data_IF_810298723541
#
_entry.id   IF_810298723541
#
_cell.length_a   1.000
_cell.length_b   1.000
_cell.length_c   1.000
_cell.angle_alpha   90.00
_cell.angle_beta   90.00
_cell.angle_gamma   90.00
#
_symmetry.space_group_name_H-M   'P 1'
#
loop_
_entity.id
_entity.type
_entity.pdbx_description
1 polymer ?
#
# COMPACT_ATOMS: atom_id res chain seq x y z
N UNK A 1 -3.88 -19.51 7.00
CA UNK A 1 -4.36 -17.99 7.76
C UNK A 1 -4.22 -17.21 6.55
N UNK A 2 -6.08 -16.40 7.01
CA UNK A 2 -6.03 -14.88 6.26
C UNK A 2 -6.07 -13.71 7.27
N UNK A 3 -5.34 -12.71 7.06
CA UNK A 3 -4.98 -11.76 8.01
C UNK A 3 -5.21 -10.26 7.39
N UNK A 4 -5.88 -9.68 8.06
CA UNK A 4 -5.77 -7.85 7.80
C UNK A 4 -4.72 -7.74 8.51
N UNK A 5 -4.41 -6.10 7.30
CA UNK A 5 -3.68 -5.40 7.60
C UNK A 5 -3.52 -4.55 8.80
N UNK A 6 -2.16 -3.99 9.23
CA UNK A 6 -0.92 -4.05 8.79
C UNK A 6 -0.93 -5.13 10.15
N UNK A 7 0.22 -6.32 9.07
CA UNK A 7 0.92 -7.29 9.71
C UNK A 7 1.23 -7.45 11.29
N UNK A 8 1.51 -6.52 11.54
CA UNK A 8 2.01 -5.98 13.05
C UNK A 8 2.50 -5.04 13.38
N UNK A 9 2.35 -4.19 14.75
CA UNK A 9 3.07 -3.37 14.86
C UNK A 9 4.63 -3.49 15.38
N UNK A 10 5.06 -4.31 14.90
CA UNK A 10 6.77 -4.36 15.11
C UNK A 10 7.10 -5.99 14.41
N UNK A 11 8.28 -5.77 13.83
CA UNK A 11 9.09 -5.95 13.12
C UNK A 11 9.24 -7.74 14.02
N UNK A 12 9.56 -7.55 15.04
CA UNK A 12 9.73 -8.94 15.93
C UNK A 12 8.51 -10.18 15.89
N UNK A 13 7.49 -9.47 15.69
CA UNK A 13 6.22 -9.94 15.82
C UNK A 13 6.35 -10.88 14.33
N UNK A 14 6.37 -9.93 13.37
CA UNK A 14 6.46 -10.50 11.80
C UNK A 14 6.97 -11.59 11.67
N UNK A 15 8.58 -11.56 12.44
CA UNK A 15 9.39 -12.48 12.46
C UNK A 15 8.75 -13.78 13.33
N UNK A 16 8.15 -13.69 13.98
CA UNK A 16 7.75 -15.09 15.04
C UNK A 16 6.23 -15.65 14.45
N UNK A 17 5.58 -14.47 13.72
CA UNK A 17 4.40 -15.32 12.67
C UNK A 17 5.00 -15.79 11.43
N UNK A 18 6.08 -15.49 10.80
CA UNK A 18 6.48 -16.46 9.83
C UNK A 18 7.04 -17.42 10.07
N UNK A 19 8.40 -17.67 11.47
CA UNK A 19 8.22 -18.76 12.27
C UNK A 19 7.49 -19.95 12.50
N UNK A 20 5.96 -19.23 12.89
CA UNK A 20 4.73 -19.82 13.47
C UNK A 20 4.40 -20.57 11.98
N UNK A 21 4.04 -19.56 11.05
CA UNK A 21 3.53 -19.91 9.69
C UNK A 21 4.21 -21.17 8.79
N UNK A 22 5.49 -21.25 8.87
CA UNK A 22 7.00 -21.99 8.39
C UNK A 22 6.66 -23.34 9.36
N UNK A 23 6.76 -23.73 10.74
CA UNK A 23 7.00 -24.39 11.72
C UNK A 23 5.35 -25.25 11.40
N UNK A 24 4.38 -24.74 10.86
CA UNK A 24 3.26 -25.12 11.17
C UNK A 24 2.61 -26.03 9.61
N UNK A 25 3.89 -25.29 9.02
CA UNK A 25 3.32 -25.21 7.21
C UNK A 25 2.57 -25.08 6.68
N UNK A 26 1.41 -24.06 7.26
CA UNK A 26 0.37 -23.24 6.86
C UNK A 26 0.50 -21.90 5.84
N UNK A 27 -0.03 -21.91 4.85
CA UNK A 27 -0.14 -20.88 3.65
C UNK A 27 -0.93 -19.65 4.95
N UNK A 28 -0.37 -18.35 4.82
CA UNK A 28 -0.44 -17.17 5.14
C UNK A 28 -0.55 -16.00 3.85
N UNK A 29 -1.98 -15.48 3.67
CA UNK A 29 -1.97 -14.40 3.29
C UNK A 29 -2.29 -13.02 4.17
N UNK A 30 -1.68 -12.21 3.51
CA UNK A 30 -1.68 -10.52 4.25
C UNK A 30 -2.77 -10.15 3.25
N UNK A 31 -3.82 -9.29 3.86
CA UNK A 31 -4.99 -8.18 2.91
C UNK A 31 -4.64 -7.19 2.52
N UNK A 32 -4.69 -7.20 1.35
CA UNK A 32 -3.90 -5.83 0.12
C UNK A 32 -4.97 -5.99 -0.94
N UNK A 33 -4.50 -5.22 -1.64
CA UNK A 33 -5.12 -4.50 -3.10
C UNK A 33 -4.49 -4.79 -4.87
N UNK A 34 -3.67 -5.92 -4.42
CA UNK A 34 -2.91 -6.14 -5.65
C UNK A 34 -3.72 -6.53 -6.76
N UNK A 35 -4.71 -6.77 -6.32
CA UNK A 35 -6.07 -7.64 -7.65
C UNK A 35 -7.43 -6.48 -8.14
N UNK A 36 -6.63 -5.36 -7.66
CA UNK A 36 -7.15 -4.25 -8.22
C UNK A 36 -7.65 -4.51 -9.76
N UNK A 37 -8.47 -4.39 -10.57
CA UNK A 37 -8.06 -4.62 -12.12
C UNK A 37 -7.30 -3.95 -12.99
N UNK A 38 -7.38 -2.12 -12.45
CA UNK A 38 -6.27 -1.58 -12.66
C UNK A 38 -4.68 -2.21 -12.46
N UNK A 39 -4.67 -2.43 -11.26
CA UNK A 39 -3.19 -2.79 -11.16
C UNK A 39 -2.94 -4.37 -11.50
N UNK A 40 -3.79 -4.78 -12.02
CA UNK A 40 -3.47 -6.40 -12.69
C UNK A 40 -3.08 -5.78 -14.29
N UNK A 41 -3.34 -4.94 -14.89
CA UNK A 41 -3.74 -4.70 -16.08
C UNK A 41 -2.29 -3.84 -16.17
N UNK A 42 -1.82 -3.10 -15.45
CA UNK A 42 -1.06 -2.23 -15.15
C UNK A 42 0.77 -3.64 -15.25
N UNK A 43 0.35 -4.25 -14.19
CA UNK A 43 1.37 -5.61 -14.22
C UNK A 43 1.62 -6.30 -15.78
N UNK A 44 0.19 -6.40 -16.04
CA UNK A 44 0.23 -7.25 -17.39
C UNK A 44 0.90 -5.96 -18.55
N UNK A 45 0.86 -5.18 -18.64
CA UNK A 45 1.61 -4.33 -19.09
C UNK A 45 3.27 -4.13 -18.94
N UNK A 46 3.79 -4.23 -17.72
CA UNK A 46 5.03 -3.94 -17.29
C UNK A 46 5.52 -5.67 -17.69
N UNK A 47 5.03 -6.68 -17.27
CA UNK A 47 5.57 -7.94 -18.01
C UNK A 47 5.60 -8.31 -19.50
N UNK A 48 4.58 -7.51 -20.26
CA UNK A 48 4.58 -7.81 -21.68
C UNK A 48 5.84 -6.77 -22.28
N UNK A 49 6.63 -6.23 -21.41
CA UNK A 49 7.79 -5.29 -21.87
C UNK A 49 7.46 -4.61 -22.39
N UNK A 50 6.16 -3.88 -22.46
CA UNK A 50 5.97 -2.59 -23.23
C UNK A 50 6.62 -1.39 -23.77
N UNK A 51 7.14 -1.31 -21.83
CA UNK A 51 8.00 -0.29 -21.33
C UNK A 51 9.48 -0.13 -21.39
N UNK A 52 9.82 -1.41 -21.86
CA UNK A 52 11.35 -2.09 -21.46
C UNK A 52 11.53 -2.34 -20.26
N UNK A 53 13.01 -1.85 -19.76
CA UNK A 53 13.40 -1.93 -18.42
C UNK A 53 13.28 -0.72 -17.64
N UNK A 54 12.71 -0.87 -16.37
CA UNK A 54 11.98 -0.31 -15.22
C UNK A 54 13.17 0.14 -14.84
N UNK A 55 13.08 1.40 -14.40
CA UNK A 55 13.88 2.60 -13.83
C UNK A 55 13.34 3.42 -13.10
N UNK A 56 11.87 3.94 -13.19
CA UNK A 56 11.58 4.48 -11.89
C UNK A 56 10.13 3.79 -11.49
N UNK A 57 9.28 4.30 -10.37
CA UNK A 57 8.09 4.03 -9.60
C UNK A 57 7.76 5.49 -9.03
N UNK A 58 6.66 5.80 -9.11
CA UNK A 58 5.85 6.95 -7.91
C UNK A 58 4.94 6.42 -7.65
N UNK A 59 4.74 6.46 -6.45
CA UNK A 59 2.67 6.40 -5.75
C UNK A 59 2.08 7.73 -5.41
N UNK A 60 1.22 8.13 -5.40
CA UNK A 60 0.27 9.04 -4.79
C UNK A 60 -0.65 8.09 -4.42
N UNK A 61 -1.06 7.95 -3.12
CA UNK A 61 -1.81 7.53 -2.15
C UNK A 61 -2.39 8.35 -1.04
N UNK A 62 -3.76 9.27 -1.80
CA UNK A 62 -3.99 10.20 -0.86
C UNK A 62 -5.45 9.93 -0.81
N UNK A 63 -6.16 9.75 0.58
CA UNK A 63 -7.59 9.49 0.71
C UNK A 63 -8.21 10.49 1.13
N UNK A 64 -9.87 10.70 0.48
CA UNK A 64 -10.86 11.56 0.66
C UNK A 64 -11.14 11.56 2.23
N UNK A 65 -12.03 12.23 2.70
CA UNK A 65 -12.38 12.30 3.62
C UNK A 65 -13.42 11.52 4.19
N UNK A 66 -14.45 10.75 3.05
CA UNK A 66 -15.09 9.74 3.06
C UNK A 66 -14.29 8.30 2.82
N UNK A 67 -13.23 8.03 2.14
CA UNK A 67 -12.96 7.19 1.92
C UNK A 67 -12.67 5.89 3.61
N UNK A 68 -13.86 4.60 3.01
CA UNK A 68 -13.31 3.68 4.34
C UNK A 68 -14.94 3.13 4.83
N UNK A 69 -16.18 4.29 4.67
CA UNK A 69 -17.20 3.94 5.26
C UNK A 69 -17.78 3.13 3.94
N UNK A 70 -19.46 2.63 3.90
CA UNK A 70 -20.20 1.92 3.13
C UNK A 70 -20.34 3.06 2.55
N UNK A 71 -20.54 3.44 0.99
CA UNK A 71 -20.67 4.13 0.13
C UNK A 71 -22.46 4.70 0.59
N UNK A 72 -23.24 6.04 0.45
CA UNK A 72 -24.11 6.84 0.87
C UNK A 72 -24.54 7.17 2.37
N UNK A 73 -22.68 6.38 3.46
CA UNK A 73 -23.84 6.45 4.51
C UNK A 73 -23.41 7.93 4.95
N UNK A 74 -22.44 8.47 4.27
CA UNK A 74 -21.96 10.02 4.74
C UNK A 74 -22.40 11.24 4.19
N UNK A 75 -23.00 12.30 4.59
CA UNK A 75 -23.45 13.34 4.53
C UNK A 75 -22.35 14.75 4.16
N UNK A 76 -22.59 15.63 3.53
CA UNK A 76 -21.99 16.87 3.50
C UNK A 76 -22.05 17.51 4.60
N UNK A 77 -20.60 18.03 4.81
CA UNK A 77 -20.53 18.49 6.24
C UNK A 77 -20.22 17.07 7.35
N UNK A 78 -20.54 16.03 6.97
CA UNK A 78 -19.73 15.11 8.30
C UNK A 78 -18.03 15.51 8.54
N UNK A 79 -17.52 14.68 9.84
CA UNK A 79 -16.21 15.02 9.77
C UNK A 79 -15.15 14.07 9.20
N UNK A 80 -14.19 14.49 8.84
CA UNK A 80 -13.46 13.30 8.03
C UNK A 80 -12.86 11.91 8.75
N UNK A 81 -13.32 10.69 8.02
CA UNK A 81 -12.60 9.73 8.63
C UNK A 81 -11.71 9.23 9.02
N UNK A 82 -11.21 9.03 10.37
CA UNK A 82 -9.72 9.00 10.84
C UNK A 82 -9.54 7.21 11.27
N UNK A 83 -8.81 6.52 10.50
CA UNK A 83 -8.37 5.24 11.28
C UNK A 83 -7.69 5.05 12.55
N UNK A 84 -7.08 6.38 12.63
CA UNK A 84 -6.29 6.19 13.54
C UNK A 84 -7.43 6.36 15.27
N UNK A 85 -8.14 6.92 15.00
CA UNK A 85 -9.37 7.01 16.14
C UNK A 85 -10.41 6.20 15.87
N UNK A 86 -10.16 5.45 14.61
CA UNK A 86 -11.74 4.21 15.18
C UNK A 86 -10.55 2.83 15.66
N UNK A 87 -8.86 2.74 15.36
CA UNK A 87 -8.26 1.88 16.36
C UNK A 87 -8.23 2.24 17.58
N UNK A 88 -8.34 3.33 18.48
CA UNK A 88 -7.94 3.85 19.41
C UNK A 88 -9.55 3.51 20.23
N UNK A 89 -10.97 3.92 19.39
CA UNK A 89 -11.67 3.39 19.93
C UNK A 89 -12.35 2.08 20.00
N UNK A 90 -12.03 1.19 19.10
CA UNK A 90 -11.94 -0.27 18.83
C UNK A 90 -11.17 -1.10 20.57
N UNK A 91 -10.02 -0.30 20.40
CA UNK A 91 -9.11 -0.84 21.77
C UNK A 91 -9.44 -0.32 22.96
N UNK A 92 -9.92 0.76 23.15
CA UNK A 92 -10.71 1.02 24.58
C UNK A 92 -12.23 0.31 24.86
N UNK A 93 -13.19 -0.04 23.45
CA UNK A 93 -13.86 -1.18 24.22
C UNK A 93 -13.74 -2.54 24.51
N UNK A 94 -12.31 -2.94 24.15
CA UNK A 94 -12.11 -4.13 24.66
C UNK A 94 -11.11 -3.98 25.89
N UNK A 95 -10.65 -3.01 26.59
CA UNK A 95 -9.88 -2.44 27.98
C UNK A 95 -8.68 -3.05 27.76
N UNK A 96 -7.79 -2.67 26.13
CA UNK A 96 -6.69 -3.42 25.57
C UNK A 96 -5.95 -1.89 26.21
N UNK A 97 -4.68 -2.40 27.10
CA UNK A 97 -3.59 -1.43 27.15
C UNK A 97 -2.52 -1.59 26.43
N UNK A 98 -1.50 -0.15 26.39
CA UNK A 98 -0.25 -0.29 26.09
C UNK A 98 -0.71 -0.65 24.03
N UNK A 99 -1.25 -0.44 23.73
CA UNK A 99 -1.41 -0.13 21.82
C UNK A 99 -0.53 0.96 21.54
N UNK A 100 0.33 1.42 20.82
CA UNK A 100 0.97 2.36 20.35
C UNK A 100 0.20 2.98 19.19
N UNK A 101 -0.39 4.20 18.73
CA UNK A 101 -1.32 4.86 17.87
C UNK A 101 0.02 4.26 16.31
N UNK A 102 -0.78 4.22 15.65
CA UNK A 102 -0.16 4.48 14.38
C UNK A 102 -0.70 5.51 13.32
N UNK A 103 0.54 5.66 12.93
CA UNK A 103 0.30 6.73 11.64
C UNK A 103 -0.22 5.83 10.26
N UNK A 104 -0.79 7.58 9.23
CA UNK A 104 -1.16 6.74 8.09
C UNK A 104 -0.69 5.92 7.39
N UNK A 105 0.91 6.37 7.51
CA UNK A 105 2.24 5.48 6.61
C UNK A 105 2.15 4.11 7.50
N UNK A 106 1.98 3.69 8.92
CA UNK A 106 1.95 2.83 9.28
C UNK A 106 0.45 1.45 8.99
N UNK A 107 -0.78 2.29 8.49
CA UNK A 107 -1.99 1.96 8.81
C UNK A 107 -2.28 1.17 7.13
N UNK A 108 -1.79 1.97 6.11
CA UNK A 108 -2.30 2.18 5.16
C UNK A 108 -0.94 2.10 4.01
N UNK A 109 0.36 1.89 4.35
CA UNK A 109 1.13 1.76 3.48
C UNK A 109 1.71 0.15 2.87
N UNK A 110 1.05 -0.46 3.50
CA UNK A 110 1.10 -1.63 3.10
C UNK A 110 0.18 -1.59 1.38
N UNK A 111 -0.42 -0.57 1.36
CA UNK A 111 -1.37 -1.05 -0.46
C UNK A 111 -0.14 -0.40 -1.16
N UNK A 112 0.28 0.69 -1.22
CA UNK A 112 0.92 1.37 -1.86
C UNK A 112 2.64 0.58 -2.32
N UNK A 113 3.16 0.36 -0.81
CA UNK A 113 4.64 -0.49 -0.78
C UNK A 113 3.97 -1.89 -2.05
N UNK A 114 2.66 -2.77 -1.60
CA UNK A 114 2.15 -3.42 -2.22
C UNK A 114 1.94 -3.57 -3.72
N UNK A 115 1.97 -2.47 -4.15
CA UNK A 115 1.89 -1.61 -5.74
C UNK A 115 3.69 -2.11 -6.40
N UNK A 116 3.92 -1.15 -5.87
CA UNK A 116 5.53 -1.36 -6.02
C UNK A 116 6.56 -2.81 -5.89
N UNK A 117 6.31 -3.22 -4.68
CA UNK A 117 6.90 -4.80 -5.51
C UNK A 117 6.11 -5.81 -6.31
N UNK A 118 4.93 -5.49 -6.46
CA UNK A 118 3.86 -6.18 -7.38
C UNK A 118 4.52 -5.96 -9.21
N UNK A 119 4.98 -4.30 -9.25
CA UNK A 119 5.25 -3.89 -10.94
C UNK A 119 6.76 -4.13 -10.85
N UNK A 120 7.06 -3.38 -9.49
CA UNK A 120 8.70 -4.10 -9.89
C UNK A 120 9.45 -5.32 -9.75
N UNK A 121 8.62 -6.28 -8.98
CA UNK A 121 9.23 -7.59 -8.48
C UNK A 121 10.78 -7.58 -7.53
N UNK A 122 10.98 -6.51 -6.89
CA UNK A 122 11.97 -5.62 -6.63
C UNK A 122 11.53 -5.14 -4.67
N UNK A 123 12.15 -5.41 -3.81
CA UNK A 123 12.27 -5.02 -2.55
C UNK A 123 12.60 -3.52 -1.95
N UNK A 124 12.25 -2.93 -1.43
CA UNK A 124 13.09 -1.69 -0.96
C UNK A 124 14.13 -1.75 -0.26
N UNK A 125 15.14 -1.38 -0.56
CA UNK A 125 16.36 -1.38 -0.15
C UNK A 125 16.84 -0.69 0.90
N UNK A 126 16.13 0.78 0.86
CA UNK A 126 16.78 2.20 1.37
C UNK A 126 15.88 3.01 0.85
N UNK A 127 15.57 4.31 2.36
CA UNK A 127 14.29 5.15 2.13
C UNK A 127 14.75 6.11 2.63
N UNK A 128 14.48 7.35 2.75
CA UNK A 128 14.54 8.52 3.12
C UNK A 128 13.02 9.12 3.30
N UNK A 129 12.60 9.52 4.37
CA UNK A 129 11.12 9.98 4.47
C UNK A 129 11.13 10.84 5.29
N UNK A 130 9.83 11.72 4.93
CA UNK A 130 9.40 13.28 5.83
C UNK A 130 8.27 12.94 6.13
N UNK A 131 7.71 12.83 7.30
CA UNK A 131 6.23 12.98 7.98
C UNK A 131 5.97 14.31 8.36
N UNK A 132 4.34 14.45 8.59
CA UNK A 132 3.64 15.24 8.81
C UNK A 132 2.35 15.49 9.45
N UNK A 133 2.00 16.50 10.51
CA UNK A 133 0.68 15.96 11.16
C UNK A 133 0.04 17.68 10.95
N UNK A 134 -1.07 17.19 9.92
CA UNK A 134 -1.40 18.62 9.55
C UNK A 134 -3.41 18.56 9.30
N UNK A 135 -3.38 17.97 9.00
CA UNK A 135 -5.48 17.45 8.69
C UNK A 135 -5.97 17.15 10.13
N UNK A 136 -5.60 16.24 11.05
CA UNK A 136 -6.16 15.59 11.83
C UNK A 136 -5.82 15.63 13.81
N UNK A 137 -6.64 16.94 14.25
CA UNK A 137 -6.24 16.90 15.76
C UNK A 137 -5.84 15.49 16.30
N UNK A 138 -6.46 14.02 16.39
CA UNK A 138 -6.10 12.82 17.16
C UNK A 138 -4.57 12.34 16.98
N UNK A 139 -4.44 12.57 15.28
CA UNK A 139 -2.66 12.34 14.97
C UNK A 139 -1.96 13.56 15.71
N UNK A 140 -2.31 14.99 15.78
CA UNK A 140 -1.58 15.58 16.68
C UNK A 140 -1.23 15.26 17.93
N UNK A 141 -2.48 14.77 18.22
CA UNK A 141 -2.75 14.52 20.33
C UNK A 141 -1.85 13.16 20.26
N UNK A 142 -1.49 12.24 19.72
CA UNK A 142 -0.89 11.07 19.51
C UNK A 142 0.64 11.11 18.78
N UNK A 143 0.92 12.13 18.06
CA UNK A 143 2.08 12.65 18.02
C UNK A 143 2.69 11.33 16.68
N UNK A 144 1.58 10.93 15.76
CA UNK A 144 1.62 10.23 14.45
C UNK A 144 1.17 11.04 13.22
N UNK A 145 2.19 10.54 11.94
CA UNK A 145 1.60 10.97 10.93
C UNK A 145 -0.09 10.94 10.37
N UNK A 146 -0.34 11.54 9.67
CA UNK A 146 -1.46 11.46 8.49
C UNK A 146 -0.83 12.40 7.19
N UNK A 147 0.54 12.66 7.04
CA UNK A 147 0.98 12.22 5.81
C UNK A 147 2.48 12.02 5.82
N UNK A 148 2.51 11.77 4.96
CA UNK A 148 4.69 10.99 4.45
C UNK A 148 5.03 11.15 3.37
N UNK A 149 5.89 11.54 2.59
CA UNK A 149 6.70 11.51 1.63
C UNK A 149 7.82 10.44 2.16
N UNK A 150 7.67 9.50 1.22
CA UNK A 150 9.42 8.77 1.58
C UNK A 150 9.96 8.63 -0.18
N UNK A 151 11.11 9.24 -0.66
CA UNK A 151 11.97 8.20 -1.41
C UNK A 151 12.56 6.69 -0.96
N UNK A 152 12.44 6.28 -2.47
CA UNK A 152 12.90 4.35 -2.18
C UNK A 152 13.91 4.25 -2.91
N UNK A 153 14.67 3.50 -2.87
CA UNK A 153 15.73 2.81 -3.98
C UNK A 153 15.49 1.35 -3.46
N UNK A 154 15.19 0.55 -4.29
CA UNK A 154 15.09 -0.81 -5.09
C UNK A 154 16.48 -1.70 -4.72
N UNK A 155 16.24 -3.02 -4.46
CA UNK A 155 17.55 -3.99 -5.00
C UNK A 155 18.10 -4.28 -5.85
N UNK A 156 16.67 -4.05 -6.88
CA UNK A 156 17.56 -3.98 -7.98
C UNK A 156 17.94 -2.75 -9.17
N UNK A 157 17.92 -1.74 -8.39
CA UNK A 157 17.95 -0.39 -8.99
C UNK A 157 17.25 0.84 -9.39
N UNK A 158 16.02 0.13 -9.11
CA UNK A 158 14.85 1.29 -9.76
C UNK A 158 15.00 2.48 -8.38
N UNK A 159 14.43 2.89 -8.76
CA UNK A 159 14.58 4.38 -8.15
C UNK A 159 13.04 4.51 -7.79
N UNK A 160 12.27 5.43 -6.22
CA UNK A 160 10.63 5.15 -6.39
C UNK A 160 10.48 6.31 -5.45
N UNK A 161 9.29 6.75 -5.56
CA UNK A 161 8.65 7.78 -4.48
C UNK A 161 7.32 7.36 -4.31
N UNK A 162 6.86 7.67 -2.40
CA UNK A 162 5.74 6.97 -2.30
C UNK A 162 5.17 8.51 -1.66
N UNK A 163 3.81 9.21 -1.60
CA UNK A 163 3.16 9.77 -1.28
C UNK A 163 1.87 9.24 -0.61
N UNK A 164 1.73 9.35 0.78
CA UNK A 164 0.86 8.73 1.37
C UNK A 164 0.15 9.77 2.06
N UNK A 165 -1.25 9.69 2.60
CA UNK A 165 -1.50 11.13 3.09
C UNK A 165 -3.69 10.54 3.28
N UNK A 166 -3.57 11.01 4.46
CA UNK A 166 -5.29 11.22 4.97
C UNK A 166 -5.77 12.49 4.97
N UNK A 167 -5.24 13.45 3.75
CA UNK A 167 -5.86 14.78 3.79
C UNK A 167 -7.29 15.44 3.81
N UNK A 168 -7.96 14.38 3.84
CA UNK A 168 -9.73 15.13 3.70
C UNK A 168 -9.77 15.59 2.52
N UNK A 169 -9.48 15.55 1.81
CA UNK A 169 -9.57 16.62 0.16
C UNK A 169 -8.90 15.60 -0.75
N UNK A 170 -9.67 15.44 -2.33
CA UNK A 170 -9.13 14.74 -2.49
C UNK A 170 -9.78 14.31 -4.13
N UNK A 171 -9.35 14.52 -5.47
CA UNK A 171 -9.89 14.66 -6.59
C UNK A 171 -11.01 13.52 -6.66
N UNK A 172 -11.42 12.67 -5.96
CA UNK A 172 -12.39 11.90 -5.81
C UNK A 172 -12.99 11.59 -4.71
N UNK A 173 -14.29 11.19 -4.15
CA UNK A 173 -15.23 11.80 -3.66
C UNK A 173 -15.06 10.11 -2.26
N UNK A 174 -15.14 9.30 -3.25
CA UNK A 174 -15.24 8.03 -2.65
C UNK A 174 -13.84 7.62 -1.62
N UNK A 175 -12.76 7.39 -2.76
CA UNK A 175 -11.80 7.28 -2.28
C UNK A 175 -10.25 7.94 -2.22
N UNK A 176 -10.25 8.66 -3.39
CA UNK A 176 -9.02 9.82 -3.02
C UNK A 176 -8.24 10.05 -4.36
N UNK A 177 -7.09 10.29 -4.27
CA UNK A 177 -6.61 10.54 -5.34
C UNK A 177 -5.39 9.12 -5.19
N UNK A 178 -5.24 8.19 -6.23
CA UNK A 178 -4.25 6.88 -6.07
C UNK A 178 -3.90 6.56 -7.30
N UNK A 179 -2.57 6.93 -7.52
CA UNK A 179 -1.90 7.16 -8.74
C UNK A 179 -0.36 6.44 -8.71
N UNK A 180 -0.40 5.63 -9.67
CA UNK A 180 0.94 4.92 -9.88
C UNK A 180 1.56 5.09 -11.30
N UNK A 181 2.78 6.33 -11.38
CA UNK A 181 3.73 5.83 -12.70
C UNK A 181 4.65 4.79 -12.76
N UNK A 182 4.93 4.05 -13.43
CA UNK A 182 6.33 3.45 -13.61
C UNK A 182 7.00 3.58 -15.05
N UNK A 183 7.96 4.12 -14.75
CA UNK A 183 9.05 4.65 -16.08
C UNK A 183 10.30 3.51 -16.39
N UNK A 184 10.02 3.01 -17.66
CA UNK A 184 11.06 2.44 -18.38
C UNK A 184 11.62 2.97 -19.72
N UNK A 185 12.47 2.30 -20.02
CA UNK A 185 13.29 2.63 -21.07
C UNK A 185 12.63 2.78 -21.94
N UNK A 186 11.42 1.88 -22.74
CA UNK A 186 10.94 2.82 -23.89
C UNK A 186 9.58 3.60 -23.50
N UNK A 187 9.60 3.96 -22.14
CA UNK A 187 7.67 4.18 -22.08
C UNK A 187 7.12 4.73 -20.56
N UNK A 188 6.23 4.83 -20.20
CA UNK A 188 5.66 4.75 -19.09
C UNK A 188 4.29 4.26 -19.20
N UNK A 189 3.98 4.04 -17.95
CA UNK A 189 2.70 3.75 -17.47
C UNK A 189 2.49 4.62 -16.44
N UNK A 190 1.38 4.86 -16.29
CA UNK A 190 0.04 5.75 -15.41
C UNK A 190 -1.19 4.67 -15.17
N UNK A 191 -1.67 4.42 -13.89
CA UNK A 191 -2.51 3.94 -13.18
C UNK A 191 -3.45 4.12 -12.44
N UNK A 192 -4.33 4.62 -12.91
CA UNK A 192 -5.07 5.49 -11.45
C UNK A 192 -6.23 4.19 -11.17
N UNK A 193 -6.57 4.50 -10.17
CA UNK A 193 -7.38 3.45 -9.05
C UNK A 193 -7.98 4.06 -8.68
N UNK A 194 -8.47 5.34 -8.71
CA UNK A 194 -10.09 6.48 -8.15
C UNK A 194 -10.86 6.04 -9.45
N UNK A 195 -10.22 6.30 -10.88
CA UNK A 195 -10.69 6.37 -11.79
C UNK A 195 -10.07 5.23 -12.55
N UNK A 196 -10.43 4.10 -12.55
CA UNK A 196 -9.86 2.56 -13.29
C UNK A 196 -9.46 2.45 -14.58
N UNK A 197 -8.23 3.23 -14.78
CA UNK A 197 -7.23 3.59 -16.34
C UNK A 197 -6.31 3.31 -15.86
N UNK A 198 -6.17 2.84 -17.26
CA UNK A 198 -4.31 2.57 -17.54
C UNK A 198 -3.56 3.14 -18.68
N UNK A 199 -2.58 3.96 -18.79
CA UNK A 199 -2.26 4.42 -19.65
C UNK A 199 -1.02 4.63 -20.03
N UNK A 200 -0.50 3.39 -21.26
CA UNK A 200 0.55 3.41 -21.64
C UNK A 200 1.43 4.23 -22.71
N UNK A 201 2.04 5.22 -22.36
CA UNK A 201 3.27 6.17 -23.15
C UNK A 201 4.50 5.46 -23.77
N UNK A 202 4.23 5.76 -24.87
CA UNK A 202 4.91 5.21 -25.68
C UNK A 202 6.28 6.10 -26.05
N UNK A 203 7.36 6.01 -26.18
CA UNK A 203 8.41 6.95 -26.75
C UNK A 203 8.30 7.55 -28.28
N UNK A 204 7.81 6.64 -29.20
CA UNK A 204 7.82 6.46 -30.63
C UNK A 204 6.39 6.20 -31.14
N UNK A 205 5.45 5.92 -30.21
CA UNK A 205 4.02 5.47 -31.21
C UNK A 205 2.78 6.22 -30.06
N UNK A 206 2.05 6.34 -30.66
CA UNK A 206 0.44 6.54 -30.02
C UNK A 206 0.54 6.40 -28.42
N UNK A 207 -0.26 6.41 -27.57
CA UNK A 207 -0.27 5.98 -26.16
C UNK A 207 -1.68 5.20 -26.64
N UNK A 208 -1.72 3.91 -25.59
CA UNK A 208 -2.54 3.04 -25.98
C UNK A 208 -3.28 3.31 -24.21
N UNK A 209 -4.61 3.43 -24.35
CA UNK A 209 -5.66 3.77 -23.13
C UNK A 209 -6.51 2.82 -22.78
N UNK A 210 -6.65 2.04 -21.73
CA UNK A 210 -7.69 1.37 -20.98
C UNK A 210 -8.15 2.49 -20.16
N UNK A 211 -9.82 2.01 -20.08
CA UNK A 211 -10.62 1.97 -19.15
C UNK A 211 -11.34 0.97 -18.06
N UNK A 212 -11.66 0.63 -17.15
CA UNK A 212 -11.82 -0.25 -16.29
C UNK A 212 -12.96 0.46 -15.25
N UNK A 213 -14.06 -0.29 -14.49
CA UNK A 213 -15.22 -0.17 -14.37
C UNK A 213 -14.17 -0.99 -12.64
N UNK A 214 -14.73 0.56 -11.62
CA UNK A 214 -14.29 0.22 -10.73
C UNK A 214 -15.15 -0.79 -9.81
N UNK A 215 -14.72 -2.43 -9.26
CA UNK A 215 -14.94 -3.14 -9.17
C UNK A 215 -14.49 -3.27 -7.70
N UNK A 216 -15.66 -2.83 -6.47
CA UNK A 216 -15.06 -2.80 -5.20
C UNK A 216 -14.52 -4.07 -4.40
N UNK A 217 -15.58 -5.00 -4.67
CA UNK A 217 -15.58 -5.97 -4.32
C UNK A 217 -15.05 -6.78 -5.12
N UNK A 218 -14.34 -7.12 -6.65
CA UNK A 218 -13.78 -8.17 -7.25
C UNK A 218 -12.21 -8.68 -6.52
N UNK A 219 -11.06 -7.18 -6.11
CA UNK A 219 -10.15 -7.38 -5.47
C UNK A 219 -10.15 -8.70 -4.61
N UNK A 220 -11.58 -8.30 -3.57
CA UNK A 220 -11.63 -9.41 -2.08
C UNK A 220 -12.01 -10.68 -2.69
N UNK A 221 -12.84 -10.95 -3.80
CA UNK A 221 -13.24 -12.56 -3.86
C UNK A 221 -11.63 -12.47 -4.72
N UNK A 222 -11.18 -11.84 -5.92
CA UNK A 222 -9.14 -12.69 -6.22
C UNK A 222 -8.49 -13.34 -5.27
N UNK A 223 -8.56 -12.57 -3.76
CA UNK A 223 -7.50 -12.45 -2.86
C UNK A 223 -8.01 -13.53 -2.10
N UNK A 224 -9.71 -13.98 -2.49
CA UNK A 224 -9.89 -15.43 -1.34
C UNK A 224 -9.59 -15.83 -2.32
N UNK A 225 -9.86 -16.45 -3.48
CA UNK A 225 -9.70 -16.87 -4.86
C UNK A 225 -8.03 -17.68 -4.94
N UNK A 226 -7.25 -16.59 -4.98
CA UNK A 226 -5.77 -17.05 -5.10
C UNK A 226 -5.34 -17.66 -3.86
N UNK A 227 -5.80 -17.42 -2.79
CA UNK A 227 -5.66 -17.89 -1.62
C UNK A 227 -6.17 -19.73 -1.48
N UNK A 228 -7.14 -19.85 -1.94
CA UNK A 228 -7.59 -21.35 -2.59
C UNK A 228 -6.71 -22.14 -3.30
N UNK A 229 -6.51 -21.61 -3.89
CA UNK A 229 -5.41 -22.03 -5.54
C UNK A 229 -4.30 -22.70 -4.71
N UNK A 230 -3.51 -21.64 -3.48
CA UNK A 230 -2.35 -21.89 -2.94
C UNK A 230 -2.89 -22.90 -2.01
N UNK A 231 -3.62 -23.17 -1.41
CA UNK A 231 -4.01 -24.52 -0.61
C UNK A 231 -3.93 -25.66 -1.66
N UNK A 232 -4.99 -25.37 -2.72
CA UNK A 232 -4.94 -26.57 -3.72
C UNK A 232 -3.52 -26.95 -4.45
N UNK A 233 -2.74 -25.89 -4.72
CA UNK A 233 -1.55 -26.21 -5.74
C UNK A 233 -0.09 -25.97 -4.88
N UNK A 234 0.06 -25.62 -3.59
CA UNK A 234 0.90 -25.72 -2.63
C UNK A 234 1.60 -23.91 -3.06
N UNK A 235 1.70 -23.52 -4.16
CA UNK A 235 1.73 -22.44 -4.25
C UNK A 235 1.90 -21.06 -3.04
N UNK A 236 2.70 -20.47 -3.27
CA UNK A 236 2.27 -19.01 -2.26
C UNK A 236 1.16 -18.15 -2.95
N UNK A 237 0.64 -17.71 -1.74
CA UNK A 237 -0.41 -16.72 -2.08
C UNK A 237 0.68 -15.56 -2.60
N UNK A 238 -0.36 -14.23 -2.87
CA UNK A 238 0.44 -13.27 -3.68
C UNK A 238 0.92 -12.25 -2.64
N UNK A 239 0.35 -12.07 -1.14
CA UNK A 239 1.17 -12.01 -0.63
C UNK A 239 1.25 -12.24 0.76
N UNK A 240 2.56 -13.21 0.80
CA UNK A 240 2.54 -14.24 1.73
C UNK A 240 3.51 -13.53 3.29
N UNK A 241 3.86 -14.27 4.16
CA UNK A 241 4.25 -14.03 5.01
C UNK A 241 5.54 -13.10 5.12
N UNK A 242 5.98 -13.70 4.17
CA UNK A 242 7.83 -13.07 4.36
C UNK A 242 7.65 -11.53 3.40
N UNK A 243 6.73 -11.62 2.33
CA UNK A 243 6.33 -10.22 1.39
C UNK A 243 5.61 -9.23 2.45
N UNK A 244 4.58 -9.33 3.17
CA UNK A 244 4.19 -8.85 4.11
C UNK A 244 4.80 -8.44 5.42
N UNK A 245 5.98 -9.00 5.88
CA UNK A 245 7.67 -8.78 6.67
C UNK A 245 8.20 -7.69 5.77
N UNK A 246 8.70 -7.78 4.82
CA UNK A 246 9.02 -7.21 4.01
C UNK A 246 8.82 -5.56 3.83
N UNK A 247 7.35 -5.35 3.56
CA UNK A 247 6.83 -4.52 3.63
C UNK A 247 6.24 -3.48 4.89
N UNK A 248 6.58 -4.45 5.92
CA UNK A 248 6.42 -3.48 7.34
C UNK A 248 7.88 -2.90 7.58
N UNK A 249 8.76 -3.62 7.09
CA UNK A 249 10.25 -3.79 7.63
C UNK A 249 10.00 -2.09 6.30
N UNK A 250 9.96 -1.68 5.93
CA UNK A 250 9.68 -0.40 4.69
C UNK A 250 9.38 0.60 5.81
N UNK A 251 8.02 0.15 6.19
CA UNK A 251 7.19 0.66 6.50
C UNK A 251 7.95 1.56 7.71
N UNK A 252 8.25 0.82 8.73
CA UNK A 252 9.24 1.21 10.23
C UNK A 252 10.39 1.48 9.63
N UNK A 253 11.28 1.54 8.58
CA UNK A 253 12.20 1.94 8.20
C UNK A 253 12.01 3.48 7.84
N UNK A 254 10.90 3.76 7.02
CA UNK A 254 10.46 4.98 6.78
C UNK A 254 10.17 6.03 7.67
N UNK A 255 9.04 5.31 8.92
CA UNK A 255 9.10 5.93 10.32
C UNK A 255 10.04 6.42 10.89
N UNK A 256 11.27 5.68 10.54
CA UNK A 256 12.34 6.11 11.54
C UNK A 256 13.39 7.14 10.92
N UNK A 257 13.12 6.90 9.82
CA UNK A 257 13.78 8.11 8.97
C UNK A 257 12.74 9.17 9.20
N UNK A 258 11.54 9.23 9.37
CA UNK A 258 11.06 10.70 9.14
C UNK A 258 10.96 11.19 10.56
N UNK A 259 11.29 10.15 11.64
CA UNK A 259 11.80 10.98 13.00
C UNK A 259 12.87 11.48 13.40
N UNK A 260 14.09 10.91 12.47
CA UNK A 260 15.57 11.17 12.67
C UNK A 260 16.00 12.38 11.66
N UNK A 261 15.53 12.02 10.84
CA UNK A 261 15.62 12.93 9.16
C UNK A 261 16.63 12.32 8.82
N UNK A 262 17.27 11.38 8.79
CA UNK A 262 18.66 10.19 7.72
C UNK A 262 17.91 9.41 6.98
N UNK A 263 18.21 8.41 6.29
CA UNK A 263 18.26 7.85 5.32
C UNK A 263 18.60 6.44 6.19
N UNK A 264 17.69 5.51 6.06
CA UNK A 264 17.33 4.15 6.69
C UNK A 264 17.43 2.96 5.72
N UNK A 265 18.75 1.91 6.20
CA UNK A 265 18.53 0.68 5.29
C UNK A 265 17.65 -0.63 5.72
N UNK A 266 16.85 -0.43 4.93
CA UNK A 266 15.77 -1.69 5.32
C UNK A 266 16.18 -3.00 5.40
N UNK A 267 16.22 -3.38 7.10
CA UNK A 267 16.16 -5.21 7.01
C UNK A 267 15.43 -6.32 6.55
N UNK A 268 15.42 -6.73 5.57
CA UNK A 268 14.47 -7.86 5.62
C UNK A 268 14.96 -9.48 6.34
#
# INVERSE_FOLDING_TARGET
VIADKPMSTRLSECDRLIEAVERNKVKFLLWNRNFLPAVIQGKEAVQSGAIGELHAIHVDFYFSKDAGPPKGTRQHGDPPINWLERQLEAHASVGAVGIEAMGELQIEGIYPLGYIRMLTDANVRRVFARTATHFHQVNVDNHVDDLATVSLELDNGIVGSLCIGRIGAASHPDIGEIKIHVIGSKGGIVISEARPEVSIHYRDQPPLEFKNERVANENDFLLVDNFARALDTGCEPILNARGGRDIAATVFAAVESGKTGQPVEVTH
#
